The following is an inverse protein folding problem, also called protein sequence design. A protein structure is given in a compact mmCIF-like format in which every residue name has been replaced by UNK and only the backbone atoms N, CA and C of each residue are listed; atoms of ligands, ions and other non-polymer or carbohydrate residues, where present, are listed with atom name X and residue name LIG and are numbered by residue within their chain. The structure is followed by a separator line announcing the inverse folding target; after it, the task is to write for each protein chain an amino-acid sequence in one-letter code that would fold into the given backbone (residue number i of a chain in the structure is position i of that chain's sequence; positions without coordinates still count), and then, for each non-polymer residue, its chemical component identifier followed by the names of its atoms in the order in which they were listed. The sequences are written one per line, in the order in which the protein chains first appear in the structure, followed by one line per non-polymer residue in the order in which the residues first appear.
data_IF_175978486089
#
_entry.id   IF_175978486089
#
_cell.length_a   1.000
_cell.length_b   1.000
_cell.length_c   1.000
_cell.angle_alpha   90.00
_cell.angle_beta   90.00
_cell.angle_gamma   90.00
#
_symmetry.space_group_name_H-M   'P 1'
#
loop_
_entity.id
_entity.type
_entity.pdbx_description
1 polymer ?
#
# COMPACT_ATOMS: atom_id res chain seq x y z
N UNK A 1 -30.90 -10.96 9.71
CA UNK A 1 -30.57 -11.53 11.14
C UNK A 1 -31.35 -10.95 11.71
N UNK A 2 -32.34 -11.14 12.53
CA UNK A 2 -33.50 -11.13 13.70
C UNK A 2 -33.04 -11.79 14.53
N UNK A 3 -33.00 -13.00 14.32
CA UNK A 3 -32.79 -13.81 15.92
C UNK A 3 -31.95 -14.23 15.83
N UNK A 4 -31.02 -15.11 17.27
CA UNK A 4 -30.18 -15.67 17.52
C UNK A 4 -29.58 -17.20 16.52
N UNK A 5 -28.50 -16.95 16.29
CA UNK A 5 -28.25 -18.43 15.55
C UNK A 5 -27.11 -18.83 16.63
N UNK A 6 -26.88 -20.14 16.94
CA UNK A 6 -26.06 -20.35 18.24
C UNK A 6 -25.77 -21.70 17.92
N UNK A 7 -24.56 -22.15 18.03
CA UNK A 7 -24.20 -23.77 17.99
C UNK A 7 -22.92 -23.64 19.31
N UNK A 8 -22.59 -24.87 19.69
CA UNK A 8 -21.83 -25.07 20.46
C UNK A 8 -20.61 -25.84 19.99
N UNK A 9 -20.69 -25.65 18.46
CA UNK A 9 -19.48 -26.75 18.05
C UNK A 9 -18.00 -25.49 17.74
N UNK A 10 -17.11 -26.34 18.17
CA UNK A 10 -15.79 -25.37 18.12
C UNK A 10 -14.90 -25.81 17.06
N UNK A 11 -15.29 -26.23 16.20
CA UNK A 11 -15.10 -26.45 14.78
C UNK A 11 -14.88 -25.10 13.63
N UNK A 12 -13.84 -24.77 13.28
CA UNK A 12 -13.35 -23.67 12.30
C UNK A 12 -14.12 -23.35 11.28
N UNK A 13 -15.47 -23.75 10.97
CA UNK A 13 -16.24 -23.44 10.03
C UNK A 13 -18.02 -24.29 10.68
N UNK A 14 -17.84 -23.66 12.18
CA UNK A 14 -19.31 -23.79 13.11
C UNK A 14 -20.39 -23.28 12.38
N UNK A 15 -19.88 -22.04 11.69
CA UNK A 15 -21.52 -20.78 11.31
C UNK A 15 -20.93 -20.77 9.93
N UNK A 16 -21.15 -20.67 8.60
CA UNK A 16 -20.80 -20.10 7.56
C UNK A 16 -22.60 -19.58 7.36
N UNK A 17 -22.21 -18.37 7.12
CA UNK A 17 -23.21 -17.31 6.23
C UNK A 17 -22.53 -16.78 4.72
N UNK A 18 -23.28 -17.50 3.79
CA UNK A 18 -22.55 -17.04 2.49
C UNK A 18 -23.64 -16.02 1.65
N UNK A 19 -23.98 -14.36 1.76
CA UNK A 19 -24.79 -13.85 1.22
C UNK A 19 -24.39 -13.31 -0.57
N UNK A 20 -24.61 -14.03 -1.33
CA UNK A 20 -24.49 -13.59 -2.97
C UNK A 20 -23.51 -15.04 -3.13
N UNK A 21 -23.29 -15.98 -2.70
CA UNK A 21 -22.31 -17.20 -3.03
C UNK A 21 -21.94 -17.39 -4.56
N UNK A 22 -22.68 -16.95 -5.53
CA UNK A 22 -22.27 -17.20 -6.92
C UNK A 22 -21.61 -15.75 -7.22
N UNK A 23 -21.37 -14.93 -6.58
CA UNK A 23 -20.58 -13.61 -6.84
C UNK A 23 -19.14 -13.70 -6.49
N UNK A 24 -18.30 -13.55 -7.32
CA UNK A 24 -17.00 -13.27 -7.25
C UNK A 24 -16.41 -12.46 -6.26
N UNK A 25 -15.55 -12.48 -5.65
CA UNK A 25 -14.63 -11.47 -4.89
C UNK A 25 -13.95 -10.01 -5.45
N UNK A 26 -14.36 -9.36 -5.18
CA UNK A 26 -14.14 -7.75 -5.88
C UNK A 26 -15.30 -7.54 -6.27
N UNK A 27 -16.47 -7.93 -6.39
CA UNK A 27 -17.60 -7.40 -6.90
C UNK A 27 -18.61 -7.22 -5.11
N UNK A 28 -19.05 -5.80 -5.40
CA UNK A 28 -19.38 -5.42 -3.94
C UNK A 28 -21.04 -5.63 -4.19
N UNK A 29 -21.73 -6.27 -5.37
CA UNK A 29 -23.17 -6.39 -5.17
C UNK A 29 -23.55 -7.61 -5.11
N UNK A 30 -24.36 -8.16 -5.22
CA UNK A 30 -25.00 -9.60 -5.08
C UNK A 30 -25.78 -9.90 -3.77
N UNK A 31 -25.73 -9.45 -3.38
CA UNK A 31 -26.41 -10.04 -1.76
C UNK A 31 -25.63 -9.60 -0.52
N UNK A 32 -26.05 -8.82 0.29
CA UNK A 32 -25.72 -8.54 1.86
C UNK A 32 -25.99 -9.02 2.84
N UNK A 33 -25.56 -9.31 3.90
CA UNK A 33 -25.49 -9.47 5.15
C UNK A 33 -26.38 -8.70 6.41
N UNK A 34 -27.46 -8.15 6.50
CA UNK A 34 -27.97 -7.51 7.50
C UNK A 34 -28.46 -8.30 8.81
N UNK A 35 -27.76 -7.33 9.50
CA UNK A 35 -28.35 -7.72 10.87
C UNK A 35 -29.11 -6.46 11.56
N UNK A 36 -30.46 -6.91 12.50
CA UNK A 36 -31.50 -5.67 12.94
C UNK A 36 -31.46 -6.36 14.27
N UNK A 37 -31.09 -6.97 15.13
CA UNK A 37 -31.13 -7.57 16.51
C UNK A 37 -30.87 -8.83 16.07
N UNK A 38 -30.11 -9.56 15.79
CA UNK A 38 -29.97 -11.21 15.72
C UNK A 38 -28.01 -10.81 16.48
N UNK A 39 -28.07 -12.11 16.86
CA UNK A 39 -27.12 -12.56 17.29
C UNK A 39 -25.91 -13.72 16.39
N UNK A 40 -24.73 -13.84 16.59
CA UNK A 40 -24.07 -15.11 16.18
C UNK A 40 -23.16 -15.54 17.53
N UNK A 41 -23.33 -17.04 18.01
CA UNK A 41 -22.45 -17.22 18.77
C UNK A 41 -21.97 -18.83 18.48
N UNK A 42 -20.68 -19.50 19.01
CA UNK A 42 -19.95 -20.88 18.69
C UNK A 42 -19.85 -21.40 19.76
N UNK A 43 -19.09 -22.35 19.79
CA UNK A 43 -19.03 -23.34 20.56
C UNK A 43 -17.01 -22.67 21.21
N UNK A 44 -16.86 -22.43 21.95
CA UNK A 44 -15.46 -22.19 23.01
C UNK A 44 -14.09 -22.47 21.91
N UNK A 45 -13.66 -21.93 21.04
CA UNK A 45 -12.65 -22.18 20.02
C UNK A 45 -13.14 -22.23 18.96
N UNK A 46 -14.64 -22.08 18.54
CA UNK A 46 -14.92 -21.79 17.25
C UNK A 46 -14.76 -20.95 16.06
N UNK A 47 -15.28 -21.07 15.08
CA UNK A 47 -15.50 -20.03 14.45
C UNK A 47 -16.80 -19.60 13.41
N UNK A 48 -16.98 -18.46 13.61
CA UNK A 48 -17.73 -18.11 12.31
C UNK A 48 -17.55 -17.11 11.39
N UNK A 49 -17.96 -17.59 10.13
CA UNK A 49 -17.67 -17.22 9.36
C UNK A 49 -18.74 -16.19 8.08
N UNK A 50 -18.82 -14.99 8.12
CA UNK A 50 -19.63 -14.34 7.51
C UNK A 50 -19.75 -13.43 6.23
N UNK A 51 -19.76 -13.81 5.11
CA UNK A 51 -19.69 -13.41 3.67
C UNK A 51 -20.52 -12.64 3.13
N UNK A 52 -20.18 -11.32 2.83
CA UNK A 52 -21.14 -10.51 2.43
C UNK A 52 -20.50 -9.44 1.14
N UNK A 53 -21.62 -8.88 0.54
CA UNK A 53 -20.96 -7.83 -0.72
C UNK A 53 -20.37 -6.73 0.09
N UNK A 54 -20.62 -6.09 0.30
CA UNK A 54 -20.35 -4.73 0.76
C UNK A 54 -20.63 -4.49 2.42
N UNK A 55 -19.49 -3.12 2.79
CA UNK A 55 -19.72 -2.87 3.91
C UNK A 55 -21.11 -2.04 4.45
N UNK A 56 -21.66 -0.62 2.88
CA UNK A 56 -22.37 -0.28 3.46
C UNK A 56 -23.83 -0.41 3.68
N UNK A 57 -23.81 -1.57 2.74
CA UNK A 57 -24.87 -2.12 2.95
C UNK A 57 -25.40 -3.22 3.38
N UNK A 58 -24.09 -4.04 4.53
CA UNK A 58 -24.44 -4.74 5.37
C UNK A 58 -24.67 -4.18 6.88
N UNK A 59 -25.60 -3.63 6.75
CA UNK A 59 -25.86 -2.93 7.90
C UNK A 59 -26.02 -3.62 9.31
N UNK A 60 -25.65 -3.40 10.61
CA UNK A 60 -25.25 -4.19 11.43
C UNK A 60 -23.96 -5.01 11.61
N UNK A 61 -23.70 -5.69 10.64
CA UNK A 61 -22.45 -6.71 10.64
C UNK A 61 -21.53 -5.94 11.24
N UNK A 62 -20.91 -5.25 10.85
CA UNK A 62 -19.86 -4.12 11.87
C UNK A 62 -19.95 -4.25 12.88
N UNK A 63 -21.29 -4.02 13.56
CA UNK A 63 -21.51 -4.42 15.35
C UNK A 63 -21.54 -5.68 15.34
N UNK A 64 -21.99 -6.92 15.30
CA UNK A 64 -22.19 -8.19 15.20
C UNK A 64 -20.73 -8.79 15.58
N UNK A 65 -19.66 -7.96 14.33
CA UNK A 65 -18.14 -8.73 14.36
C UNK A 65 -17.70 -7.78 15.87
N UNK A 66 -17.91 -6.66 15.87
CA UNK A 66 -17.44 -6.01 16.80
C UNK A 66 -16.39 -5.01 15.83
N UNK A 67 -16.50 -3.91 16.24
CA UNK A 67 -15.64 -2.63 15.67
C UNK A 67 -14.32 -2.75 15.58
N UNK A 68 -13.32 -2.62 15.14
CA UNK A 68 -11.53 -2.58 15.78
C UNK A 68 -11.40 -3.87 16.22
N UNK A 69 -12.21 -5.07 16.32
CA UNK A 69 -11.45 -6.37 15.95
C UNK A 69 -10.33 -7.01 15.08
N UNK A 70 -10.47 -6.28 14.08
CA UNK A 70 -9.41 -7.21 12.98
C UNK A 70 -10.42 -8.18 12.34
N UNK A 71 -11.26 -8.51 12.67
CA UNK A 71 -11.82 -9.56 11.91
C UNK A 71 -12.54 -9.35 10.92
N UNK A 72 -12.63 -8.71 10.07
CA UNK A 72 -12.73 -7.46 9.28
C UNK A 72 -11.43 -8.69 7.98
N UNK A 73 -12.23 -8.68 6.65
CA UNK A 73 -11.39 -9.01 5.21
C UNK A 73 -12.54 -8.65 4.17
N UNK A 74 -11.05 -8.20 3.59
CA UNK A 74 -12.01 -7.56 1.65
C UNK A 74 -11.58 -8.17 0.68
N UNK A 75 -11.99 -8.14 -0.22
CA UNK A 75 -11.81 -8.55 -1.69
C UNK A 75 -11.87 -10.10 -1.34
N UNK A 76 -12.74 -10.83 -1.11
CA UNK A 76 -12.41 -12.01 -0.47
C UNK A 76 -14.09 -12.74 -0.58
N UNK A 77 -14.03 -14.04 -0.93
CA UNK A 77 -15.47 -14.97 -0.73
C UNK A 77 -14.62 -16.25 -0.46
N UNK A 78 -15.55 -17.75 -0.24
CA UNK A 78 -15.07 -19.08 0.32
C UNK A 78 -14.40 -19.65 -0.46
N UNK A 79 -14.25 -18.96 -1.91
CA UNK A 79 -13.14 -19.63 -2.67
C UNK A 79 -11.47 -19.02 -2.68
N UNK A 80 -12.02 -17.69 -2.72
CA UNK A 80 -10.66 -16.71 -3.05
C UNK A 80 -10.18 -16.07 -1.62
N UNK A 81 -9.21 -16.14 -1.17
CA UNK A 81 -8.85 -15.66 0.07
C UNK A 81 -7.76 -14.52 -0.40
N UNK A 82 -7.76 -13.70 -0.55
CA UNK A 82 -6.76 -12.34 -0.29
C UNK A 82 -6.42 -11.80 0.78
N UNK A 83 -6.41 -12.65 1.63
CA UNK A 83 -5.68 -12.05 2.70
C UNK A 83 -4.64 -12.99 3.47
N UNK A 84 -3.69 -12.20 3.83
CA UNK A 84 -2.18 -13.12 5.11
C UNK A 84 -2.70 -13.62 6.19
N UNK A 85 -3.16 -12.77 7.25
CA UNK A 85 -3.49 -13.02 8.10
C UNK A 85 -4.81 -14.33 8.29
N UNK A 86 -4.33 -15.84 9.12
CA UNK A 86 -5.38 -16.53 9.18
C UNK A 86 -6.62 -16.44 9.80
N UNK A 87 -7.59 -17.36 9.46
CA UNK A 87 -8.88 -16.35 10.01
C UNK A 87 -8.71 -17.72 11.58
N UNK A 88 -8.51 -17.31 12.73
CA UNK A 88 -8.87 -17.65 13.93
C UNK A 88 -9.76 -18.15 14.85
N UNK A 89 -10.27 -18.15 15.68
CA UNK A 89 -11.64 -18.23 16.79
C UNK A 89 -12.56 -16.99 17.17
N UNK A 90 -13.75 -17.04 16.85
CA UNK A 90 -14.78 -16.05 17.12
C UNK A 90 -15.33 -15.72 15.33
N UNK A 91 -15.77 -14.37 15.19
CA UNK A 91 -16.53 -13.81 14.52
C UNK A 91 -15.96 -13.65 13.16
N UNK A 92 -16.11 -13.41 12.26
CA UNK A 92 -15.44 -12.70 11.38
C UNK A 92 -16.08 -12.29 10.20
N UNK A 93 -16.09 -11.24 9.19
CA UNK A 93 -16.85 -10.52 8.54
C UNK A 93 -15.85 -10.92 6.82
N UNK A 94 -16.30 -11.45 5.78
CA UNK A 94 -15.45 -11.42 4.74
C UNK A 94 -16.15 -10.60 3.85
N UNK A 95 -15.90 -9.39 3.20
CA UNK A 95 -16.95 -8.93 2.34
C UNK A 95 -15.37 -9.30 0.89
N UNK A 96 -17.04 -9.01 -0.15
CA UNK A 96 -16.54 -9.64 -1.20
C UNK A 96 -16.27 -8.23 -1.70
N UNK A 97 -16.24 -6.84 -1.64
CA UNK A 97 -15.48 -5.35 -2.14
C UNK A 97 -14.20 -5.25 -1.52
N UNK A 98 -13.98 -4.06 -3.05
CA UNK A 98 -12.47 -4.44 -2.80
C UNK A 98 -12.10 -2.84 -2.23
N UNK A 99 -11.46 -2.72 -1.81
CA UNK A 99 -11.28 -1.04 -0.69
C UNK A 99 -10.20 -0.83 -1.99
N UNK A 100 -10.36 0.34 -2.92
CA UNK A 100 -9.15 0.87 -3.58
C UNK A 100 -8.85 2.15 -2.78
N UNK A 101 -7.84 2.15 -2.39
CA UNK A 101 -7.29 3.56 -1.58
C UNK A 101 -6.87 4.15 -2.74
N UNK A 102 -7.68 5.23 -3.82
CA UNK A 102 -7.43 6.28 -4.63
C UNK A 102 -7.17 7.24 -3.41
N UNK A 103 -5.79 7.39 -3.06
CA UNK A 103 -5.25 8.81 -2.19
C UNK A 103 -5.43 9.87 -3.46
N UNK A 104 -6.11 10.99 -4.03
CA UNK A 104 -5.62 11.81 -4.95
C UNK A 104 -4.35 12.22 -4.40
N UNK A 105 -3.18 12.03 -5.59
CA UNK A 105 -1.81 12.54 -5.18
C UNK A 105 -2.56 13.96 -5.49
N UNK A 106 -2.63 15.00 -4.11
CA UNK A 106 -2.74 16.39 -4.37
C UNK A 106 -1.23 16.47 -5.35
N UNK A 107 -2.00 17.37 -6.61
CA UNK A 107 -0.79 17.79 -7.16
C UNK A 107 -0.16 18.90 -6.86
N UNK A 108 1.26 18.54 -6.37
CA UNK A 108 2.33 18.95 -6.12
C UNK A 108 2.25 20.54 -6.24
N UNK A 109 1.60 21.85 -5.83
CA UNK A 109 1.61 22.99 -5.89
C UNK A 109 3.64 23.19 -6.11
N UNK A 110 4.00 24.26 -6.79
CA UNK A 110 5.45 24.09 -7.05
C UNK A 110 5.60 24.89 -5.76
N UNK A 111 6.30 24.28 -4.94
CA UNK A 111 6.67 25.25 -4.00
C UNK A 111 7.77 25.96 -4.34
N UNK A 112 7.41 27.41 -4.66
CA UNK A 112 8.80 28.34 -4.37
C UNK A 112 9.18 28.38 -2.58
N UNK A 113 10.70 28.29 -3.46
CA UNK A 113 11.82 28.51 -2.08
C UNK A 113 11.45 27.49 -1.10
N UNK A 114 12.82 26.30 -1.05
CA UNK A 114 13.76 25.95 -0.46
C UNK A 114 13.08 25.59 1.35
N UNK A 115 12.34 24.49 1.83
CA UNK A 115 12.23 24.28 2.76
C UNK A 115 13.21 22.21 2.95
N UNK A 116 14.25 22.46 3.87
CA UNK A 116 14.50 21.50 4.00
C UNK A 116 14.37 20.15 3.39
N UNK A 117 15.57 19.31 2.79
CA UNK A 117 14.74 18.11 2.48
C UNK A 117 15.27 17.03 3.73
N UNK A 118 14.90 17.35 4.71
CA UNK A 118 14.88 16.61 5.65
C UNK A 118 13.56 15.51 6.64
N UNK A 119 12.46 16.31 6.08
CA UNK A 119 11.20 15.53 6.36
C UNK A 119 10.89 14.70 5.74
N UNK A 120 11.51 14.29 4.35
CA UNK A 120 10.80 13.65 3.34
C UNK A 120 11.33 12.01 3.50
N UNK A 121 12.49 11.88 4.39
CA UNK A 121 13.25 10.97 4.40
C UNK A 121 12.88 10.08 5.34
N UNK A 122 12.11 10.08 6.27
CA UNK A 122 11.62 9.37 7.69
C UNK A 122 10.40 8.11 7.23
N UNK A 123 9.62 8.48 6.10
CA UNK A 123 8.44 8.13 5.89
C UNK A 123 8.75 6.70 4.68
N UNK A 124 9.89 6.36 4.64
CA UNK A 124 9.94 5.50 2.83
C UNK A 124 10.98 4.40 3.39
N UNK A 125 11.44 3.84 4.60
CA UNK A 125 12.39 2.86 5.02
C UNK A 125 11.44 1.46 4.63
N UNK A 126 10.50 1.08 3.95
CA UNK A 126 10.45 -0.66 3.70
C UNK A 126 10.17 -0.96 2.43
N UNK A 127 10.33 0.09 1.66
CA UNK A 127 9.78 -0.56 0.29
C UNK A 127 11.62 -1.06 -0.55
N UNK A 128 11.54 -1.93 -0.28
CA UNK A 128 12.74 -2.69 -1.18
C UNK A 128 13.31 -4.06 -1.00
N UNK A 129 13.09 -4.99 -2.13
CA UNK A 129 14.18 -5.87 -1.77
C UNK A 129 15.03 -5.35 -3.56
N UNK A 130 16.11 -4.65 -3.19
CA UNK A 130 16.95 -4.42 -4.33
C UNK A 130 17.44 -6.06 -4.73
N UNK A 131 17.18 -6.29 -6.05
CA UNK A 131 18.41 -6.86 -6.92
C UNK A 131 19.35 -6.07 -7.40
N UNK A 132 20.26 -6.16 -7.11
CA UNK A 132 21.72 -6.33 -7.52
C UNK A 132 21.89 -4.48 -8.26
N UNK A 133 23.08 -4.19 -7.77
CA UNK A 133 23.38 -2.65 -7.87
C UNK A 133 23.96 -2.26 -7.05
N UNK A 134 25.39 -3.03 -6.23
CA UNK A 134 26.50 -2.05 -5.71
C UNK A 134 26.21 -0.86 -4.52
N UNK A 135 26.04 -1.48 -3.20
CA UNK A 135 26.20 -0.56 -1.79
C UNK A 135 27.59 0.04 -2.37
N UNK A 136 27.67 1.29 -2.35
CA UNK A 136 28.53 2.27 -1.22
C UNK A 136 28.22 3.35 -0.10
N UNK A 137 28.04 3.11 0.75
CA UNK A 137 27.54 3.56 1.98
C UNK A 137 28.75 4.59 2.46
N UNK A 138 28.68 5.96 2.21
CA UNK A 138 29.69 6.87 2.34
C UNK A 138 29.00 7.72 3.21
N UNK A 139 28.87 7.86 4.55
CA UNK A 139 28.57 9.03 5.18
C UNK A 139 29.84 10.14 5.26
N UNK A 140 29.64 11.25 4.83
CA UNK A 140 30.84 12.45 4.50
C UNK A 140 29.79 13.66 4.53
N UNK A 141 29.36 13.95 5.52
CA UNK A 141 28.85 15.78 5.73
C UNK A 141 30.34 16.50 5.71
N UNK A 142 30.02 17.53 4.85
CA UNK A 142 31.61 18.38 4.71
C UNK A 142 30.53 19.88 4.22
N UNK A 143 30.38 20.36 5.17
CA UNK A 143 29.68 21.42 5.35
C UNK A 143 31.18 22.58 4.75
N UNK A 144 30.24 23.28 3.95
CA UNK A 144 31.39 24.28 3.29
C UNK A 144 31.12 25.61 4.27
N UNK A 145 32.32 26.12 4.99
CA UNK A 145 32.53 26.95 5.41
C UNK A 145 33.85 27.71 4.02
N UNK A 146 33.71 29.19 4.19
CA UNK A 146 33.93 30.06 3.56
C UNK A 146 35.46 30.14 4.20
N UNK A 147 36.54 29.79 3.12
CA UNK A 147 37.93 30.34 3.29
C UNK A 147 38.98 29.96 2.48
N UNK A 148 39.27 30.48 1.46
CA UNK A 148 40.91 30.47 1.28
C UNK A 148 41.46 29.54 0.40
N UNK A 149 41.77 29.44 -0.71
CA UNK A 149 42.86 29.09 -1.78
C UNK A 149 44.29 29.32 -1.27
N UNK A 150 44.85 28.24 -0.87
CA UNK A 150 45.36 27.40 -1.95
C UNK A 150 46.31 26.06 -1.72
N UNK A 151 47.33 25.91 -3.36
CA UNK A 151 48.39 25.05 -3.32
C UNK A 151 48.25 23.90 -3.47
N UNK A 152 48.81 23.51 -4.80
CA UNK A 152 49.42 22.34 -4.95
C UNK A 152 49.15 20.78 -4.58
N UNK A 153 48.94 20.08 -5.31
CA UNK A 153 49.63 18.58 -5.25
C UNK A 153 47.97 17.63 -5.46
N UNK A 154 48.09 17.35 -7.01
CA UNK A 154 47.69 15.67 -7.36
C UNK A 154 46.59 14.95 -6.93
N UNK A 155 45.94 14.93 -7.94
CA UNK A 155 44.72 13.84 -7.57
C UNK A 155 44.69 12.63 -9.08
N UNK A 156 45.01 11.70 -8.53
CA UNK A 156 45.42 10.84 -9.42
C UNK A 156 44.23 10.16 -10.37
N UNK A 157 44.57 9.74 -11.30
CA UNK A 157 43.34 9.55 -12.16
C UNK A 157 43.25 7.44 -12.21
N UNK A 158 42.13 6.91 -11.62
CA UNK A 158 41.77 5.82 -11.78
C UNK A 158 40.55 4.98 -12.28
N UNK A 159 40.37 4.42 -12.65
CA UNK A 159 39.66 4.22 -14.43
C UNK A 159 38.48 3.58 -14.54
N UNK A 160 37.79 3.88 -15.43
CA UNK A 160 36.73 3.52 -16.32
C UNK A 160 35.50 3.74 -16.22
N UNK A 161 35.15 5.34 -16.84
CA UNK A 161 34.17 5.17 -17.32
C UNK A 161 33.93 5.65 -18.89
N UNK A 162 34.58 5.02 -19.72
CA UNK A 162 34.62 5.45 -21.38
C UNK A 162 33.55 6.11 -21.48
N UNK A 163 33.74 7.24 -22.03
CA UNK A 163 32.78 8.37 -22.26
C UNK A 163 32.74 7.83 -23.80
N UNK A 164 31.70 7.73 -24.73
CA UNK A 164 31.66 7.68 -26.04
C UNK A 164 31.86 9.09 -26.54
N UNK A 165 32.81 8.75 -27.80
CA UNK A 165 33.28 9.78 -28.65
C UNK A 165 32.53 10.77 -28.81
N UNK A 166 32.69 11.84 -28.56
CA UNK A 166 31.90 13.39 -29.02
C UNK A 166 33.26 13.73 -29.40
N UNK A 167 32.96 13.69 -31.04
CA UNK A 167 33.96 14.43 -31.98
C UNK A 167 33.68 15.97 -31.60
N UNK A 168 34.52 16.63 -31.63
CA UNK A 168 34.85 17.94 -31.23
C UNK A 168 35.35 18.94 -32.11
N UNK A 169 34.88 18.79 -33.06
CA UNK A 169 35.49 19.72 -34.44
C UNK A 169 34.19 20.16 -35.65
N UNK A 170 33.44 20.67 -34.90
CA UNK A 170 32.87 22.19 -35.82
C UNK A 170 32.52 23.23 -35.44
N UNK A 171 33.27 24.45 -34.52
CA UNK A 171 32.71 25.88 -34.62
C UNK A 171 32.70 26.65 -35.83
N UNK A 172 31.38 26.14 -36.32
CA UNK A 172 30.67 27.57 -37.42
C UNK A 172 29.88 28.52 -36.64
N UNK A 173 30.28 29.58 -37.82
CA UNK A 173 30.40 30.75 -37.06
C UNK A 173 28.77 31.59 -37.25
N UNK A 174 28.14 32.23 -36.09
CA UNK A 174 27.39 33.08 -36.33
C UNK A 174 27.08 34.24 -37.45
N UNK A 175 26.41 34.48 -37.97
CA UNK A 175 26.07 35.86 -39.01
C UNK A 175 24.78 35.83 -38.77
N UNK A 176 23.47 36.21 -38.21
CA UNK A 176 22.55 37.23 -38.32
C UNK A 176 21.80 37.15 -39.77
N UNK A 177 20.46 37.12 -39.31
CA UNK A 177 19.17 37.77 -40.19
C UNK A 177 19.47 38.66 -41.09
N UNK A 178 19.30 38.96 -41.80
CA UNK A 178 18.55 39.93 -43.08
C UNK A 178 17.70 39.51 -43.95
N UNK A 179 16.25 39.93 -43.43
CA UNK A 179 15.16 40.10 -44.20
C UNK A 179 15.26 41.91 -44.77
N UNK A 180 15.16 41.78 -46.04
CA UNK A 180 14.33 42.50 -47.01
C UNK A 180 14.95 42.17 -48.49
#
# INVERSE_FOLDING_TARGET
LTGAIATTDTGSSAVVLNAGKDTAAGTSTGGNIIVSGGSVTVGAGGRATLYSGDVSDSTGLTALVGSGSGNFRYNSDESVSNFSTPLGSGIYAVYREQVTTDAPLAPATPATENQTVDTVVMSLTSIQPSVNGTQETSSGDSGATSGSLPTEGGYAMGPGAGSGSIDMFSVFELIEDRTL
#
